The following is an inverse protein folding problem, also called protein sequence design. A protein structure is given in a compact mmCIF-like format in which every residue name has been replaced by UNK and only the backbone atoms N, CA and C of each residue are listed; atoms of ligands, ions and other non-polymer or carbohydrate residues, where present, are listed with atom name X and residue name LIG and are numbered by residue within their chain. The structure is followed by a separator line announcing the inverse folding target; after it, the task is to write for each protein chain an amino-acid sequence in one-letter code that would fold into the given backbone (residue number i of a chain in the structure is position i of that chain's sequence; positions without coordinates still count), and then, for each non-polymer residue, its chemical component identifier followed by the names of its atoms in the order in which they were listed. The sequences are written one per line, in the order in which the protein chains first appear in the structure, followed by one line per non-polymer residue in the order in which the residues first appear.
data_IF_544034316736
#
_entry.id   IF_544034316736
#
_cell.length_a   1.000
_cell.length_b   1.000
_cell.length_c   1.000
_cell.angle_alpha   90.00
_cell.angle_beta   90.00
_cell.angle_gamma   90.00
#
_symmetry.space_group_name_H-M   'P 1'
#
loop_
_entity.id
_entity.type
_entity.pdbx_description
1 polymer ?
#
# COMPACT_ATOMS: atom_id res chain seq x y z
N UNK A 1 -11.81 6.14 5.58
CA UNK A 1 -11.30 5.94 7.43
C UNK A 1 -11.90 4.25 7.57
N UNK A 2 -12.64 3.71 6.75
CA UNK A 2 -12.85 2.04 7.23
C UNK A 2 -11.55 1.23 6.83
N UNK A 3 -10.91 1.36 5.82
CA UNK A 3 -9.68 0.67 6.19
C UNK A 3 -8.33 0.85 6.94
N UNK A 4 -8.61 1.92 7.74
CA UNK A 4 -7.76 2.51 8.55
C UNK A 4 -8.02 2.05 9.74
N UNK A 5 -9.31 1.88 10.33
CA UNK A 5 -9.85 1.44 11.57
C UNK A 5 -9.84 -0.16 11.61
N UNK A 6 -10.16 -0.55 10.74
CA UNK A 6 -9.60 -2.20 10.53
C UNK A 6 -8.14 -2.45 10.89
N UNK A 7 -7.46 -1.55 10.29
CA UNK A 7 -5.81 -2.29 10.74
C UNK A 7 -5.76 -1.92 12.40
N UNK A 8 -5.87 -0.78 13.12
CA UNK A 8 -5.71 -0.23 13.99
C UNK A 8 -6.67 -1.51 15.13
N UNK A 9 -7.65 -1.47 14.57
CA UNK A 9 -8.44 -2.39 15.38
C UNK A 9 -7.50 -3.65 15.69
N UNK A 10 -6.97 -4.58 14.28
CA UNK A 10 -5.93 -5.68 14.30
C UNK A 10 -4.84 -5.51 15.31
N UNK A 11 -4.14 -4.71 15.24
CA UNK A 11 -3.20 -4.00 15.91
C UNK A 11 -3.47 -4.28 17.20
N UNK A 12 -4.44 -3.53 17.88
CA UNK A 12 -4.55 -3.65 19.02
C UNK A 12 -5.55 -5.13 19.21
N UNK A 13 -5.96 -5.89 19.15
CA UNK A 13 -6.57 -6.94 19.22
C UNK A 13 -5.94 -8.26 19.05
N UNK A 14 -4.73 -8.43 17.94
CA UNK A 14 -4.27 -9.41 16.83
C UNK A 14 -5.60 -10.23 16.01
N UNK A 15 -6.81 -9.87 16.42
CA UNK A 15 -7.94 -10.45 15.63
C UNK A 15 -8.02 -10.23 14.01
N UNK A 16 -7.81 -11.71 13.35
CA UNK A 16 -7.47 -11.32 11.99
C UNK A 16 -8.80 -10.85 11.66
N UNK A 17 -10.16 -11.34 12.05
CA UNK A 17 -11.51 -11.06 11.22
C UNK A 17 -11.62 -9.49 10.74
N UNK A 18 -10.68 -8.48 11.31
CA UNK A 18 -11.22 -7.32 10.50
C UNK A 18 -10.19 -6.81 9.59
N UNK A 19 -9.21 -8.13 9.11
CA UNK A 19 -8.63 -8.00 7.50
C UNK A 19 -9.59 -8.60 7.11
N UNK A 20 -10.51 -9.84 7.16
CA UNK A 20 -11.22 -10.56 6.94
C UNK A 20 -12.67 -9.63 6.17
N UNK A 21 -13.26 -8.78 7.29
CA UNK A 21 -13.65 -7.72 6.37
C UNK A 21 -13.41 -7.09 5.20
N UNK A 22 -12.48 -6.48 4.97
CA UNK A 22 -12.10 -5.56 3.58
C UNK A 22 -11.53 -6.76 2.77
N UNK A 23 -11.32 -7.77 2.80
CA UNK A 23 -10.94 -9.13 1.53
C UNK A 23 -12.81 -9.45 1.19
N UNK A 24 -13.43 -9.56 2.05
CA UNK A 24 -15.38 -9.70 1.69
C UNK A 24 -15.45 -8.39 1.27
N UNK A 25 -14.98 -7.68 1.03
CA UNK A 25 -15.45 -6.18 0.31
C UNK A 25 -14.78 -5.56 -0.59
N UNK A 26 -14.12 -6.29 -0.82
CA UNK A 26 -13.13 -6.12 -2.26
C UNK A 26 -13.62 -7.63 -2.81
N UNK A 27 -13.86 -8.18 -2.66
CA UNK A 27 -14.77 -9.71 -3.38
C UNK A 27 -16.35 -9.23 -3.58
N UNK A 28 -16.94 -8.17 -2.88
CA UNK A 28 -18.63 -8.46 -3.17
C UNK A 28 -18.18 -6.74 -4.17
N UNK A 29 -17.82 -6.36 -3.86
CA UNK A 29 -17.41 -5.36 -5.19
C UNK A 29 -17.05 -5.92 -6.37
N UNK A 30 -16.51 -6.55 -6.87
CA UNK A 30 -15.54 -7.32 -7.58
C UNK A 30 -16.71 -8.29 -8.95
N UNK A 31 -17.64 -8.72 -7.49
CA UNK A 31 -18.28 -9.86 -7.93
C UNK A 31 -19.59 -8.91 -8.82
N UNK A 32 -19.58 -7.59 -8.86
CA UNK A 32 -20.32 -6.99 -9.88
C UNK A 32 -19.38 -6.63 -11.34
N UNK A 33 -19.03 -7.55 -11.48
CA UNK A 33 -18.31 -7.45 -12.80
C UNK A 33 -19.70 -7.97 -13.81
N UNK A 34 -19.34 -7.05 -15.14
CA UNK A 34 -19.95 -7.25 -16.74
C UNK A 34 -19.51 -7.66 -17.68
N UNK A 35 -19.41 -8.10 -18.34
CA UNK A 35 -18.97 -8.12 -19.76
C UNK A 35 -19.89 -7.01 -20.79
N UNK A 36 -18.86 -6.35 -21.00
CA UNK A 36 -18.76 -4.86 -22.06
C UNK A 36 -17.78 -5.42 -23.52
N UNK A 37 -18.44 -5.31 -24.54
CA UNK A 37 -17.93 -5.63 -25.33
C UNK A 37 -16.68 -6.95 -25.98
N UNK A 38 -17.34 -8.05 -25.00
CA UNK A 38 -16.49 -9.23 -24.73
C UNK A 38 -15.50 -9.14 -23.75
N UNK A 39 -15.08 -8.30 -23.40
CA UNK A 39 -14.16 -7.68 -21.93
C UNK A 39 -15.08 -8.11 -20.73
N UNK A 40 -14.42 -8.88 -19.86
CA UNK A 40 -14.89 -8.70 -18.48
C UNK A 40 -14.23 -6.90 -17.94
N UNK A 41 -15.33 -6.50 -16.94
CA UNK A 41 -15.20 -5.01 -16.55
C UNK A 41 -15.45 -4.99 -14.86
N UNK A 42 -15.00 -4.23 -14.21
CA UNK A 42 -15.21 -4.00 -12.50
C UNK A 42 -15.20 -2.93 -12.47
N UNK A 43 -16.73 -3.09 -11.45
CA UNK A 43 -16.90 -1.32 -11.16
C UNK A 43 -16.20 -0.97 -10.20
N UNK A 44 -15.98 0.58 -10.04
CA UNK A 44 -15.21 1.13 -8.97
C UNK A 44 -15.57 1.91 -8.16
N UNK A 45 -17.22 2.19 -8.51
CA UNK A 45 -18.23 3.57 -8.18
C UNK A 45 -19.64 2.42 -7.78
N UNK A 46 -19.72 3.23 -6.84
CA UNK A 46 -21.28 2.99 -6.37
C UNK A 46 -22.27 4.22 -6.30
N UNK A 47 -23.49 4.46 -6.69
CA UNK A 47 -24.36 5.91 -6.93
C UNK A 47 -25.90 5.08 -6.21
N UNK A 48 -27.00 6.52 -7.46
CA UNK A 48 -28.02 6.79 -6.95
C UNK A 48 -28.55 5.70 -7.76
N UNK A 49 -27.84 5.32 -9.09
CA UNK A 49 -28.22 4.09 -10.06
C UNK A 49 -27.27 2.77 -10.58
N UNK A 50 -27.03 2.91 -9.19
CA UNK A 50 -26.11 1.26 -9.15
C UNK A 50 -24.74 1.83 -9.14
N UNK A 51 -24.04 0.35 -9.53
CA UNK A 51 -22.84 0.36 -9.84
C UNK A 51 -21.96 1.08 -11.04
N UNK A 52 -20.98 1.45 -11.24
CA UNK A 52 -20.87 2.79 -12.29
C UNK A 52 -18.82 2.46 -12.26
N UNK A 53 -18.50 3.42 -13.08
CA UNK A 53 -17.23 3.36 -13.77
C UNK A 53 -16.48 2.04 -13.73
N UNK A 54 -17.01 1.37 -14.59
CA UNK A 54 -16.34 0.31 -15.39
C UNK A 54 -15.03 -0.12 -15.35
N UNK A 55 -13.85 -0.71 -15.07
CA UNK A 55 -12.49 -0.52 -15.77
C UNK A 55 -12.31 -1.73 -16.10
N UNK A 56 -11.04 -2.25 -16.56
CA UNK A 56 -10.95 -3.65 -16.86
C UNK A 56 -9.60 -4.56 -15.63
N UNK A 57 -9.12 -3.24 -14.52
CA UNK A 57 -8.81 -3.99 -13.98
C UNK A 57 -9.58 -4.24 -12.44
N UNK A 58 -9.63 -5.09 -12.37
CA UNK A 58 -10.59 -5.75 -10.92
C UNK A 58 -10.04 -4.42 -9.43
N UNK A 59 -11.52 -4.32 -8.94
CA UNK A 59 -11.02 -3.58 -7.77
C UNK A 59 -10.33 -3.78 -6.98
N UNK A 60 -9.22 -3.47 -6.04
CA UNK A 60 -8.23 -3.66 -5.49
C UNK A 60 -7.80 -2.78 -4.31
N UNK A 61 -8.40 -1.50 -3.87
CA UNK A 61 -8.48 -0.79 -2.97
C UNK A 61 -8.14 -1.56 -1.41
N UNK A 62 -6.95 -1.27 -0.96
CA UNK A 62 -6.79 -1.86 0.24
C UNK A 62 -6.35 -3.27 0.16
N UNK A 63 -6.27 -3.88 -1.03
CA UNK A 63 -5.58 -5.11 -1.34
C UNK A 63 -4.05 -5.35 -0.58
N UNK A 64 -3.32 -4.39 -0.88
CA UNK A 64 -1.75 -4.23 0.03
C UNK A 64 -1.69 -4.39 1.40
N UNK A 65 -2.63 -3.63 1.86
CA UNK A 65 -2.48 -4.02 3.50
C UNK A 65 -3.27 -5.27 4.01
N UNK A 66 -4.24 -5.64 3.21
CA UNK A 66 -4.78 -6.71 3.62
C UNK A 66 -3.43 -7.56 3.41
N UNK A 67 -2.85 -7.99 2.15
CA UNK A 67 -1.66 -8.72 2.38
C UNK A 67 -1.01 -8.91 3.67
N UNK A 68 -0.19 -7.62 3.71
CA UNK A 68 0.66 -7.27 4.29
C UNK A 68 0.03 -7.63 5.56
N UNK A 69 -1.01 -7.53 6.52
CA UNK A 69 -1.48 -8.08 7.39
C UNK A 69 -2.06 -9.12 7.74
N UNK A 70 -2.45 -10.31 6.98
CA UNK A 70 -2.49 -11.40 6.93
C UNK A 70 -1.47 -12.00 6.65
N UNK A 71 -0.60 -11.84 5.46
CA UNK A 71 0.88 -12.58 5.32
C UNK A 71 0.58 -13.83 4.04
N UNK A 72 -1.19 -13.96 3.87
CA UNK A 72 -1.10 -15.08 3.22
C UNK A 72 -1.15 -15.11 1.45
N UNK A 73 -0.65 -15.86 0.88
CA UNK A 73 -0.29 -15.68 -0.17
C UNK A 73 -1.74 -15.95 -0.95
N UNK A 74 -2.71 -16.04 -0.94
CA UNK A 74 -3.94 -15.92 -1.46
C UNK A 74 -4.45 -14.24 -1.83
N UNK A 75 -3.98 -13.59 -1.22
CA UNK A 75 -4.34 -12.04 -0.68
C UNK A 75 -3.05 -11.53 -2.12
N UNK A 76 -2.14 -12.17 -1.88
CA UNK A 76 -0.68 -11.90 -3.00
C UNK A 76 -1.10 -11.79 -4.59
N UNK A 77 -2.27 -12.42 -4.59
CA UNK A 77 -2.93 -12.81 -5.90
C UNK A 77 -3.52 -11.77 -6.33
N UNK A 78 -3.88 -10.75 -5.76
CA UNK A 78 -5.08 -9.28 -6.17
C UNK A 78 -3.66 -8.32 -5.99
N UNK A 79 -2.54 -8.53 -6.42
CA UNK A 79 -1.48 -7.64 -5.90
C UNK A 79 -1.06 -7.66 -7.73
N UNK A 80 -0.19 -6.58 -8.25
CA UNK A 80 0.87 -6.36 -9.50
C UNK A 80 1.93 -7.14 -7.82
N UNK A 81 2.68 -7.89 -9.07
CA UNK A 81 3.96 -8.30 -8.80
C UNK A 81 5.40 -7.27 -9.16
N UNK A 82 5.17 -6.40 -9.01
CA UNK A 82 5.89 -4.64 -9.81
C UNK A 82 5.99 -3.90 -7.97
N UNK A 83 7.44 -3.17 -8.53
CA UNK A 83 7.67 -1.83 -7.75
C UNK A 83 8.10 -3.24 -6.23
N UNK A 84 7.40 -2.65 -4.96
CA UNK A 84 8.03 -3.32 -3.82
C UNK A 84 7.61 -4.83 -3.44
N UNK A 85 6.24 -5.12 -3.78
CA UNK A 85 5.79 -6.73 -3.87
C UNK A 85 7.02 -7.49 -5.50
N UNK A 86 7.06 -6.86 -6.08
CA UNK A 86 7.87 -7.56 -7.16
C UNK A 86 9.48 -7.68 -6.34
N UNK A 87 9.83 -6.61 -5.56
CA UNK A 87 10.77 -6.72 -5.38
C UNK A 87 11.03 -7.85 -3.84
N UNK A 88 10.03 -8.03 -3.41
CA UNK A 88 10.14 -8.81 -2.17
C UNK A 88 10.18 -10.29 -2.52
N UNK A 89 9.06 -10.27 -3.97
CA UNK A 89 9.41 -11.90 -4.61
C UNK A 89 9.93 -11.97 -5.04
N UNK A 90 11.29 -11.18 -5.20
CA UNK A 90 12.80 -11.08 -5.90
C UNK A 90 12.43 -11.19 -8.00
N UNK A 91 11.54 -10.52 -8.14
CA UNK A 91 11.00 -10.18 -9.42
C UNK A 91 11.66 -9.01 -10.15
N UNK A 92 12.52 -7.58 -8.89
CA UNK A 92 12.62 -6.62 -9.43
C UNK A 92 13.73 -6.44 -8.42
N UNK A 93 14.93 -7.14 -8.20
CA UNK A 93 15.90 -6.58 -7.93
C UNK A 93 16.53 -5.13 -7.78
N UNK A 94 16.21 -4.21 -8.74
CA UNK A 94 16.81 -3.13 -9.04
C UNK A 94 15.68 -2.03 -8.42
N UNK A 95 14.73 -2.55 -7.93
CA UNK A 95 13.57 -1.18 -6.98
C UNK A 95 14.06 -0.50 -5.99
N UNK A 96 15.34 -1.19 -4.80
CA UNK A 96 15.93 -0.01 -4.03
C UNK A 96 16.61 0.92 -4.68
N UNK A 97 17.09 0.70 -5.77
CA UNK A 97 17.76 1.96 -6.46
C UNK A 97 16.81 2.78 -7.34
N UNK A 98 16.22 2.20 -7.92
CA UNK A 98 15.33 2.77 -8.66
C UNK A 98 14.10 3.82 -7.77
N UNK A 99 13.25 3.41 -6.70
CA UNK A 99 12.39 3.97 -5.73
C UNK A 99 13.07 5.36 -5.31
N UNK A 100 15.02 4.54 -4.35
CA UNK A 100 15.30 6.28 -3.81
C UNK A 100 15.89 7.00 -5.02
N UNK A 101 15.99 7.03 -6.26
CA UNK A 101 16.54 8.09 -7.23
C UNK A 101 15.12 8.53 -7.64
N UNK A 102 13.76 7.73 -7.59
CA UNK A 102 12.94 8.79 -7.87
C UNK A 102 12.05 9.25 -6.53
N UNK A 103 12.52 9.07 -4.99
CA UNK A 103 12.33 10.20 -4.06
C UNK A 103 13.19 11.13 -4.52
N UNK A 104 14.00 11.22 -4.66
CA UNK A 104 15.37 12.19 -4.70
C UNK A 104 14.71 13.32 -5.65
N UNK A 105 14.47 12.53 -6.75
CA UNK A 105 14.15 13.44 -7.89
C UNK A 105 12.71 14.06 -7.40
N UNK A 106 11.88 13.24 -6.83
CA UNK A 106 10.55 14.39 -6.50
C UNK A 106 10.83 15.13 -5.36
N UNK A 107 11.92 15.11 -4.48
CA UNK A 107 12.32 15.91 -3.15
C UNK A 107 12.44 16.94 -4.03
N UNK A 108 13.84 17.03 -4.93
CA UNK A 108 13.82 18.36 -5.78
C UNK A 108 12.67 19.15 -6.68
N UNK A 109 11.92 18.56 -7.27
CA UNK A 109 11.10 19.04 -7.54
C UNK A 109 10.14 19.73 -7.10
N UNK A 110 9.60 19.15 -5.61
CA UNK A 110 8.97 19.77 -4.34
C UNK A 110 9.52 20.97 -3.91
N UNK A 111 10.95 20.76 -3.73
CA UNK A 111 11.27 22.21 -3.12
C UNK A 111 11.70 23.05 -4.03
N UNK A 112 12.03 22.68 -5.25
CA UNK A 112 11.85 23.82 -6.51
C UNK A 112 10.36 24.44 -6.32
N UNK A 113 9.31 23.91 -6.51
CA UNK A 113 8.17 24.47 -6.62
C UNK A 113 7.84 24.95 -5.48
N UNK A 114 7.77 24.68 -3.86
CA UNK A 114 8.18 25.59 -2.58
C UNK A 114 9.24 26.58 -3.22
N UNK A 115 9.99 27.09 -3.36
CA UNK A 115 10.70 28.26 -4.18
C UNK A 115 10.01 29.13 -5.09
N UNK A 116 9.39 28.56 -5.42
CA UNK A 116 8.79 29.81 -6.50
C UNK A 116 7.21 29.46 -6.29
N UNK A 117 6.83 28.96 -5.46
CA UNK A 117 5.28 29.36 -4.77
C UNK A 117 5.54 30.83 -4.68
N UNK A 118 4.22 31.73 -5.18
CA UNK A 118 4.11 33.11 -5.03
C UNK A 118 2.67 32.74 -4.02
N UNK A 119 2.89 32.08 -3.23
CA UNK A 119 1.42 32.90 -2.02
C UNK A 119 2.14 33.45 -0.78
N UNK A 120 1.54 34.10 -0.26
CA UNK A 120 1.70 35.09 0.84
C UNK A 120 1.03 34.54 2.66
N UNK A 121 1.40 34.46 3.20
CA UNK A 121 0.90 33.86 4.31
C UNK A 121 -0.72 34.25 4.32
N UNK A 122 -0.99 35.39 3.37
CA UNK A 122 -3.10 35.67 3.67
C UNK A 122 -3.39 34.39 2.54
N UNK A 123 -2.52 34.39 1.57
CA UNK A 123 -3.45 33.83 0.22
C UNK A 123 -2.78 32.15 0.67
N UNK A 124 -2.02 31.51 1.65
CA UNK A 124 -1.60 30.44 1.55
C UNK A 124 -3.29 29.79 2.09
N UNK A 125 -3.76 28.49 1.46
CA UNK A 125 -4.30 27.12 2.17
C UNK A 125 -3.78 26.89 3.58
N UNK A 126 -4.70 26.24 3.70
CA UNK A 126 -4.57 25.19 5.12
C UNK A 126 -3.17 24.27 4.46
N UNK A 127 -2.38 23.76 5.43
CA UNK A 127 -1.56 22.55 5.00
C UNK A 127 -2.27 21.31 4.26
N UNK A 128 -3.27 21.09 4.21
CA UNK A 128 -3.69 19.93 4.11
C UNK A 128 -3.85 19.70 2.31
N UNK A 129 -4.53 21.07 1.79
CA UNK A 129 -4.49 21.42 -0.04
C UNK A 129 -3.09 22.17 -0.44
N UNK A 130 -2.08 22.04 0.63
CA UNK A 130 -0.50 22.66 -0.28
C UNK A 130 -0.04 22.07 -1.32
N UNK A 131 0.23 22.62 -2.53
CA UNK A 131 0.50 21.51 -3.57
C UNK A 131 1.83 21.11 -3.27
N UNK A 132 2.68 22.08 -2.79
CA UNK A 132 3.89 21.07 -2.25
C UNK A 132 4.32 20.56 -1.00
N UNK A 133 4.85 19.50 -0.84
CA UNK A 133 5.04 18.64 0.57
C UNK A 133 6.30 17.99 0.10
N UNK A 134 7.60 18.10 0.92
CA UNK A 134 8.82 17.44 0.26
C UNK A 134 9.61 16.11 1.16
N UNK A 135 8.37 16.03 2.02
CA UNK A 135 8.55 14.76 3.29
C UNK A 135 8.18 13.99 2.55
N UNK A 136 9.31 12.94 1.97
CA UNK A 136 8.88 11.74 1.37
C UNK A 136 9.60 10.87 2.16
N UNK A 137 8.71 10.01 2.81
CA UNK A 137 9.65 8.94 3.81
C UNK A 137 9.11 7.04 2.86
N UNK A 138 8.14 6.96 2.05
CA UNK A 138 7.51 5.82 1.95
C UNK A 138 8.64 4.87 1.49
N UNK A 139 9.42 4.97 0.44
CA UNK A 139 10.46 4.12 0.06
C UNK A 139 11.35 3.86 1.34
N UNK A 140 11.73 4.51 2.54
CA UNK A 140 12.32 4.14 3.28
C UNK A 140 12.00 3.39 4.45
N UNK A 141 10.43 3.36 4.32
CA UNK A 141 9.48 2.60 5.23
C UNK A 141 9.59 1.35 4.85
N UNK A 142 9.61 1.13 3.65
CA UNK A 142 9.43 -0.14 2.53
C UNK A 142 10.94 -0.80 2.80
N UNK A 143 12.17 0.01 2.17
CA UNK A 143 13.58 -0.70 2.58
C UNK A 143 14.16 -0.72 3.79
N UNK A 144 13.43 0.26 4.87
CA UNK A 144 14.49 0.07 5.89
C UNK A 144 13.72 -0.48 7.14
N UNK A 145 12.57 -0.50 7.06
CA UNK A 145 11.40 -1.30 8.32
C UNK A 145 11.01 -2.55 7.49
N UNK A 146 10.68 -2.71 5.88
CA UNK A 146 9.82 -3.45 5.64
C UNK A 146 8.50 -3.52 6.04
N UNK A 147 8.03 -1.79 6.28
CA UNK A 147 6.73 -1.75 6.56
C UNK A 147 5.73 -1.21 5.24
N UNK A 148 4.95 -0.42 6.00
CA UNK A 148 3.54 0.13 5.03
C UNK A 148 3.56 1.66 5.07
N UNK A 149 3.54 2.61 4.90
CA UNK A 149 3.49 3.82 5.15
C UNK A 149 2.50 4.02 5.24
N UNK A 150 2.28 5.12 6.87
CA UNK A 150 1.13 5.14 7.46
C UNK A 150 0.29 6.06 6.44
N UNK A 151 0.44 6.94 5.90
CA UNK A 151 -0.01 7.94 4.75
C UNK A 151 -0.34 9.17 5.39
N UNK A 152 -1.53 9.75 4.98
CA UNK A 152 -1.89 11.44 5.67
C UNK A 152 -3.19 10.80 6.58
N UNK A 153 -3.43 10.00 6.93
CA UNK A 153 -4.99 9.54 7.18
C UNK A 153 -5.22 9.04 8.58
N UNK A 154 -4.25 9.06 9.11
CA UNK A 154 -4.03 9.09 10.75
C UNK A 154 -3.62 7.29 10.94
N UNK A 155 -3.03 6.51 9.52
CA UNK A 155 -3.11 5.27 9.85
C UNK A 155 -2.16 5.26 10.94
N UNK A 156 -1.75 4.12 11.53
CA UNK A 156 -0.63 3.03 12.75
C UNK A 156 0.49 2.35 11.26
N UNK A 157 1.94 3.63 11.75
CA UNK A 157 2.93 2.16 11.15
C UNK A 157 3.01 0.95 11.49
N UNK A 158 2.91 -0.08 10.56
CA UNK A 158 2.87 -1.11 10.89
C UNK A 158 4.51 -1.87 10.42
N UNK A 159 4.95 -2.25 11.18
CA UNK A 159 6.13 -3.01 10.45
C UNK A 159 6.51 -4.94 10.78
N UNK A 160 6.42 -5.11 10.19
CA UNK A 160 6.70 -6.65 10.20
C UNK A 160 8.14 -6.93 10.67
N UNK A 161 8.33 -7.25 11.68
CA UNK A 161 9.75 -8.12 12.29
C UNK A 161 10.17 -9.52 10.98
N UNK A 162 10.77 -8.95 9.81
CA UNK A 162 11.33 -10.27 9.29
C UNK A 162 13.12 -10.63 9.74
N UNK A 163 12.87 -11.57 9.89
CA UNK A 163 14.56 -12.15 10.39
C UNK A 163 15.32 -12.50 8.98
N UNK A 164 15.90 -11.29 8.76
CA UNK A 164 17.16 -11.60 7.59
C UNK A 164 17.73 -12.44 8.31
N UNK A 165 18.00 -13.73 7.66
CA UNK A 165 19.08 -15.06 7.48
C UNK A 165 20.20 -14.51 7.08
N UNK A 166 21.32 -13.73 7.60
CA UNK A 166 22.79 -14.02 6.87
C UNK A 166 23.12 -15.67 6.79
N UNK A 167 23.40 -16.07 5.52
CA UNK A 167 24.12 -16.65 5.22
C UNK A 167 25.15 -17.53 6.48
N UNK A 168 25.78 -16.85 6.94
CA UNK A 168 26.32 -16.69 7.61
C UNK A 168 26.14 -17.47 9.13
N UNK A 169 24.51 -17.59 9.48
CA UNK A 169 24.00 -17.73 10.60
C UNK A 169 23.03 -19.04 10.21
N UNK A 170 23.04 -19.47 9.45
CA UNK A 170 22.14 -20.98 9.25
C UNK A 170 22.33 -22.23 9.82
N UNK A 171 23.58 -22.26 9.99
CA UNK A 171 24.05 -23.28 10.99
C UNK A 171 23.68 -23.28 12.25
N UNK A 172 23.14 -22.61 13.12
CA UNK A 172 23.71 -22.45 14.59
C UNK A 172 22.17 -22.97 15.17
N UNK A 173 21.31 -22.02 14.27
CA UNK A 173 19.96 -22.28 15.28
C UNK A 173 18.66 -22.31 14.43
N UNK A 174 18.05 -23.49 14.26
CA UNK A 174 16.75 -24.04 15.19
C UNK A 174 16.25 -24.60 14.66
N UNK A 175 15.73 -26.29 15.45
CA UNK A 175 15.18 -27.41 15.01
C UNK A 175 13.51 -27.35 15.25
N UNK A 176 13.20 -26.66 15.38
CA UNK A 176 11.78 -26.45 15.84
C UNK A 176 10.62 -25.69 15.15
N UNK A 177 10.48 -25.94 13.33
CA UNK A 177 9.58 -25.46 12.25
C UNK A 177 9.25 -26.63 11.73
N UNK A 178 8.95 -27.53 12.48
CA UNK A 178 7.70 -28.91 11.82
C UNK A 178 7.22 -28.84 13.09
N UNK A 179 5.79 -28.41 13.40
CA UNK A 179 4.85 -28.98 13.45
C UNK A 179 3.48 -27.44 13.37
#
# INVERSE_FOLDING_TARGET
MGLTGFGNALLLTGNQRYVDVWRQMIEKVNANQKVVDGRVMYPHMYGDHGWYHYTLEPYSHGALEVYYWSMDRQDLKRLPKDGWIGFLEGNNPEYPTQALQKDFANIRARTQGMSQDPTTPDTRLSDDPLSYNPATVHTLVELMLGGLPPGNRGGPLHILIRKIAVPAYQKMLLPWWKD
#
